data_IF_057368106886
#
_entry.id   IF_057368106886
#
_cell.length_a   1.000
_cell.length_b   1.000
_cell.length_c   1.000
_cell.angle_alpha   90.00
_cell.angle_beta   90.00
_cell.angle_gamma   90.00
#
_symmetry.space_group_name_H-M   'P 1'
#
loop_
_entity.id
_entity.type
_entity.pdbx_description
1 polymer ?
#
# COMPACT_ATOMS: atom_id res chain seq x y z
N UNK A 1 18.65 6.61 -2.32
CA UNK A 1 18.84 5.00 -2.91
C UNK A 1 18.54 4.79 -4.22
N UNK A 2 19.46 4.22 -4.61
CA UNK A 2 19.50 3.58 -6.22
C UNK A 2 19.18 2.27 -6.07
N UNK A 3 18.06 2.28 -7.64
CA UNK A 3 16.83 1.35 -7.99
C UNK A 3 17.54 -0.30 -7.77
N UNK A 4 19.19 -0.38 -7.75
CA UNK A 4 20.06 -1.44 -7.50
C UNK A 4 19.63 -1.79 -6.13
N UNK A 5 19.64 -0.99 -5.26
CA UNK A 5 19.71 -1.08 -3.43
C UNK A 5 18.04 -1.37 -3.38
N UNK A 6 16.93 -1.06 -4.24
CA UNK A 6 15.89 -1.49 -4.11
C UNK A 6 15.50 -2.83 -4.53
N UNK A 7 16.02 -3.00 -5.56
CA UNK A 7 15.61 -4.37 -6.04
C UNK A 7 16.89 -5.78 -5.32
N UNK A 8 18.15 -5.37 -4.24
CA UNK A 8 18.73 -5.77 -3.73
C UNK A 8 17.51 -6.53 -2.19
N UNK A 9 16.85 -5.07 -1.74
CA UNK A 9 15.86 -5.45 -0.82
C UNK A 9 14.77 -6.25 -1.31
N UNK A 10 14.10 -6.07 -2.56
CA UNK A 10 12.97 -6.90 -2.17
C UNK A 10 12.99 -8.32 -2.52
N UNK A 11 14.96 -9.14 -2.56
CA UNK A 11 14.83 -10.65 -2.48
C UNK A 11 15.17 -11.04 -1.01
N UNK A 12 15.10 -9.71 0.07
CA UNK A 12 15.52 -10.72 0.92
C UNK A 12 14.01 -10.72 1.90
N UNK A 13 14.28 -12.25 2.68
CA UNK A 13 13.24 -12.54 3.33
C UNK A 13 12.34 -11.80 4.53
N UNK A 14 11.10 -11.52 4.65
CA UNK A 14 9.84 -10.64 5.64
C UNK A 14 10.32 -10.36 6.55
N UNK A 15 10.99 -11.30 7.27
CA UNK A 15 11.53 -11.26 8.66
C UNK A 15 12.85 -10.45 8.80
N UNK A 16 13.89 -10.54 7.64
CA UNK A 16 14.91 -9.41 8.08
C UNK A 16 14.57 -8.42 7.36
N UNK A 17 13.44 -8.08 6.54
CA UNK A 17 13.22 -6.70 6.51
C UNK A 17 12.57 -5.72 7.86
N UNK A 18 12.02 -6.78 8.30
CA UNK A 18 11.46 -6.42 9.60
C UNK A 18 12.49 -5.97 11.07
N UNK A 19 13.42 -6.60 10.83
CA UNK A 19 14.28 -6.80 11.48
C UNK A 19 14.92 -4.96 11.25
N UNK A 20 15.61 -5.21 10.09
CA UNK A 20 16.23 -3.76 10.02
C UNK A 20 15.01 -2.58 9.53
N UNK A 21 13.75 -2.77 9.45
CA UNK A 21 12.51 -1.70 9.41
C UNK A 21 12.79 -1.32 10.83
N UNK A 22 12.57 -2.25 11.69
CA UNK A 22 12.55 -1.86 13.57
C UNK A 22 13.31 -1.03 13.59
N UNK A 23 14.83 -1.09 13.19
CA UNK A 23 16.01 -0.27 13.43
C UNK A 23 15.69 0.79 13.07
N UNK A 24 15.45 1.00 11.73
CA UNK A 24 14.79 2.11 11.00
C UNK A 24 14.10 3.68 11.59
N UNK A 25 12.91 2.19 11.67
CA UNK A 25 11.93 3.20 12.52
C UNK A 25 12.35 3.71 13.98
N UNK A 26 13.27 3.10 14.73
CA UNK A 26 13.60 3.68 15.59
C UNK A 26 15.26 4.46 15.91
N UNK A 27 15.63 4.49 14.44
CA UNK A 27 16.62 5.25 13.80
C UNK A 27 16.05 6.73 13.80
N UNK A 28 14.96 7.32 12.64
CA UNK A 28 14.47 7.65 12.38
C UNK A 28 13.58 9.02 13.73
N UNK A 29 13.00 7.51 14.33
CA UNK A 29 12.19 8.27 15.74
C UNK A 29 13.73 9.23 16.36
N UNK A 30 14.74 8.66 17.07
CA UNK A 30 15.65 9.40 17.64
C UNK A 30 16.78 11.05 16.98
N UNK A 31 16.47 10.90 15.48
CA UNK A 31 17.22 11.35 14.92
C UNK A 31 16.57 12.54 14.08
N UNK A 32 15.25 12.71 14.20
CA UNK A 32 13.88 13.43 13.90
C UNK A 32 13.42 13.84 14.89
N UNK A 33 13.42 14.60 15.18
CA UNK A 33 12.52 15.60 16.48
C UNK A 33 11.27 15.83 15.87
N UNK A 34 11.35 16.11 14.48
CA UNK A 34 9.84 16.49 13.78
C UNK A 34 9.11 15.56 13.55
N UNK A 35 9.25 14.31 12.92
CA UNK A 35 9.00 12.87 12.97
C UNK A 35 8.37 12.66 13.88
N UNK A 36 8.73 12.41 14.92
CA UNK A 36 8.42 12.09 16.32
C UNK A 36 7.45 13.12 17.22
N UNK A 37 7.55 14.06 16.78
CA UNK A 37 6.69 15.21 17.44
C UNK A 37 5.41 14.49 16.74
N UNK A 38 5.38 14.38 15.26
CA UNK A 38 4.03 14.17 14.44
C UNK A 38 3.39 12.83 14.84
N UNK A 39 4.46 11.60 14.73
CA UNK A 39 4.11 10.75 15.32
C UNK A 39 3.34 10.66 16.83
N UNK A 40 3.66 11.18 17.60
CA UNK A 40 2.80 11.46 19.01
C UNK A 40 1.75 12.35 18.99
N UNK A 41 1.74 13.13 18.10
CA UNK A 41 0.30 14.65 17.58
C UNK A 41 -0.90 13.43 17.23
N UNK A 42 -0.13 12.50 16.34
CA UNK A 42 -1.32 11.73 15.71
C UNK A 42 -1.77 10.60 16.42
N UNK A 43 -1.18 9.92 17.16
CA UNK A 43 -1.24 9.23 18.22
C UNK A 43 -2.03 9.03 19.48
N UNK A 44 -2.01 10.73 19.21
CA UNK A 44 -2.66 11.52 21.08
C UNK A 44 -4.01 11.52 20.11
N UNK A 45 -4.20 12.66 18.81
CA UNK A 45 -5.52 12.46 18.37
C UNK A 45 -6.47 11.15 17.90
N UNK A 46 -5.81 10.11 17.67
CA UNK A 46 -6.01 8.63 17.74
C UNK A 46 -6.72 8.17 18.89
N UNK A 47 -6.24 9.14 20.14
CA UNK A 47 -6.80 8.23 21.49
C UNK A 47 -6.23 6.93 21.76
N UNK A 48 -4.44 6.56 21.21
CA UNK A 48 -3.82 5.40 21.09
C UNK A 48 -2.94 5.47 22.79
N UNK A 49 -3.14 4.74 23.36
CA UNK A 49 -2.10 5.13 25.58
C UNK A 49 -0.76 4.90 24.93
N UNK A 50 -0.12 5.70 25.80
CA UNK A 50 1.38 5.82 25.88
C UNK A 50 2.36 4.79 24.92
N UNK A 51 2.26 3.21 25.65
CA UNK A 51 2.50 1.93 25.65
C UNK A 51 2.48 1.54 23.86
N UNK A 52 1.53 1.55 23.41
CA UNK A 52 1.15 1.27 21.93
C UNK A 52 1.85 1.97 20.88
N UNK A 53 1.99 3.77 21.25
CA UNK A 53 2.91 3.96 20.61
C UNK A 53 4.32 4.06 20.21
N UNK A 54 4.76 3.29 21.44
CA UNK A 54 6.33 2.94 20.61
C UNK A 54 6.26 1.81 20.01
N UNK A 55 5.25 1.00 20.02
CA UNK A 55 5.49 0.01 19.22
C UNK A 55 5.17 0.53 17.72
N UNK A 56 4.43 1.56 17.72
CA UNK A 56 4.08 1.99 16.04
C UNK A 56 5.59 2.93 15.44
N UNK A 57 6.76 2.89 16.45
CA UNK A 57 7.61 3.24 15.91
C UNK A 57 8.13 2.51 15.50
N UNK A 58 8.58 1.09 15.74
CA UNK A 58 8.79 0.00 14.46
C UNK A 58 8.64 -0.39 13.77
N UNK A 59 6.95 -0.67 13.90
CA UNK A 59 6.38 -1.08 12.56
C UNK A 59 5.65 -0.24 11.51
N UNK A 60 6.27 1.26 11.69
CA UNK A 60 5.95 2.49 10.89
C UNK A 60 7.73 2.18 10.23
N UNK A 61 8.38 1.75 10.52
CA UNK A 61 10.00 1.08 10.15
C UNK A 61 10.09 -0.16 8.63
N UNK A 62 9.28 -0.56 9.56
CA UNK A 62 8.76 -2.45 8.89
C UNK A 62 7.69 -2.28 7.80
N UNK A 63 6.81 -1.22 7.78
CA UNK A 63 6.02 -0.97 6.88
C UNK A 63 6.95 -0.09 5.47
N UNK A 64 7.69 0.66 5.99
CA UNK A 64 8.72 1.25 4.75
C UNK A 64 9.32 -0.01 4.38
N UNK A 65 9.83 -1.04 4.82
CA UNK A 65 10.87 -1.71 4.15
C UNK A 65 10.40 -3.14 4.27
N UNK A 66 8.58 -3.24 3.91
CA UNK A 66 8.24 -3.86 3.31
C UNK A 66 7.81 -3.81 1.45
N UNK A 67 8.01 -2.22 1.05
CA UNK A 67 7.49 -1.99 0.11
C UNK A 67 8.28 -2.16 -0.85
N UNK A 68 9.57 -2.31 -0.44
CA UNK A 68 10.68 -3.00 -1.46
C UNK A 68 9.99 -4.79 -1.92
N UNK A 69 9.84 -5.63 -1.12
CA UNK A 69 9.36 -7.21 -1.11
C UNK A 69 8.13 -6.77 -2.40
N UNK A 70 7.34 -6.08 -1.40
CA UNK A 70 5.81 -5.89 -2.84
C UNK A 70 5.96 -5.78 -4.03
N UNK A 71 6.68 -4.14 -4.07
CA UNK A 71 6.49 -3.42 -5.49
C UNK A 71 8.00 -4.11 -6.42
N UNK A 72 9.07 -4.86 -5.83
CA UNK A 72 9.96 -5.45 -6.62
C UNK A 72 9.54 -6.61 -7.00
N UNK A 73 8.21 -7.74 -7.10
CA UNK A 73 7.53 -8.78 -7.32
C UNK A 73 7.51 -8.57 -8.92
N UNK A 74 7.56 -9.79 -9.39
CA UNK A 74 7.68 -9.81 -11.01
C UNK A 74 6.12 -9.45 -11.22
N UNK A 75 5.83 -9.13 -12.28
CA UNK A 75 4.24 -8.96 -13.09
C UNK A 75 3.43 -10.48 -13.15
N UNK A 76 2.36 -10.66 -12.56
CA UNK A 76 1.80 -11.87 -12.51
C UNK A 76 2.28 -13.06 -11.72
N UNK A 77 3.40 -12.58 -10.73
CA UNK A 77 3.15 -13.59 -9.51
C UNK A 77 2.74 -13.18 -8.42
N UNK A 78 2.09 -14.15 -7.66
CA UNK A 78 1.09 -14.05 -6.76
C UNK A 78 1.70 -13.31 -5.63
N UNK A 79 0.60 -12.49 -4.50
CA UNK A 79 1.40 -11.76 -3.23
C UNK A 79 1.43 -13.71 -2.62
N UNK A 80 3.05 -13.82 -2.16
CA UNK A 80 3.25 -14.91 -0.83
C UNK A 80 2.25 -14.96 0.30
N UNK A 81 1.93 -15.73 1.02
CA UNK A 81 1.71 -15.86 2.31
C UNK A 81 3.08 -14.93 2.67
N UNK A 82 2.15 -13.97 3.94
CA UNK A 82 0.96 -14.39 4.77
C UNK A 82 -0.68 -13.61 4.55
N UNK A 83 -0.96 -13.41 3.54
CA UNK A 83 -2.02 -12.68 3.22
C UNK A 83 -3.23 -12.95 3.54
N UNK A 84 -4.09 -13.16 4.28
CA UNK A 84 -5.44 -13.78 4.73
C UNK A 84 -6.25 -12.43 4.66
N UNK A 85 -7.64 -13.39 4.03
CA UNK A 85 -8.81 -12.30 3.84
C UNK A 85 -9.42 -12.14 4.96
N UNK A 86 -9.86 -11.62 5.95
CA UNK A 86 -10.98 -11.62 6.95
C UNK A 86 -12.72 -10.66 6.52
N UNK A 87 -13.11 -11.11 6.27
CA UNK A 87 -15.05 -10.45 5.96
C UNK A 87 -14.36 -10.57 4.00
N UNK A 88 -14.34 -11.43 3.19
CA UNK A 88 -14.10 -11.26 2.05
C UNK A 88 -14.93 -11.39 1.13
N UNK A 89 -15.86 -11.65 1.96
CA UNK A 89 -17.66 -12.23 1.47
C UNK A 89 -18.39 -10.85 1.57
N UNK A 90 -18.07 -9.85 2.47
CA UNK A 90 -18.77 -8.58 2.21
C UNK A 90 -18.29 -7.46 1.07
N UNK A 91 -16.91 -8.19 0.00
CA UNK A 91 -16.59 -7.48 -0.87
C UNK A 91 -17.74 -8.53 -2.43
N UNK A 92 -17.34 -9.69 -2.11
CA UNK A 92 -18.13 -10.52 -2.67
C UNK A 92 -20.07 -10.15 -2.71
N UNK A 93 -20.45 -9.99 -1.67
CA UNK A 93 -21.59 -9.55 -1.80
C UNK A 93 -21.87 -8.14 -2.56
N UNK A 94 -20.69 -6.90 -2.17
CA UNK A 94 -21.04 -5.90 -2.95
C UNK A 94 -20.32 -5.74 -4.03
N UNK A 95 -20.00 -6.82 -4.70
CA UNK A 95 -19.51 -7.18 -6.15
C UNK A 95 -20.93 -7.61 -6.66
N UNK A 96 -21.61 -8.04 -6.22
CA UNK A 96 -23.19 -8.87 -6.47
C UNK A 96 -24.00 -7.69 -6.50
N UNK A 97 -23.53 -6.35 -6.29
CA UNK A 97 -24.88 -5.03 -7.09
C UNK A 97 -24.89 -4.23 -8.06
N UNK A 98 -25.83 -4.26 -8.67
CA UNK A 98 -25.58 -3.16 -9.73
C UNK A 98 -24.60 -2.11 -9.78
N UNK A 99 -23.85 -1.68 -10.38
CA UNK A 99 -22.92 0.06 -10.34
C UNK A 99 -21.69 -0.93 -9.71
N UNK A 100 -20.65 0.42 -9.74
CA UNK A 100 -19.65 0.07 -9.16
C UNK A 100 -19.48 0.09 -8.33
N UNK A 101 -18.23 -0.12 -7.27
CA UNK A 101 -17.83 -0.43 -6.10
C UNK A 101 -16.56 0.79 -5.76
N UNK A 102 -17.15 1.21 -4.80
CA UNK A 102 -15.61 2.42 -4.21
C UNK A 102 -15.15 1.56 -2.85
N UNK A 103 -13.78 1.56 -3.09
CA UNK A 103 -13.16 0.70 -1.45
C UNK A 103 -12.53 2.13 -0.76
N UNK A 104 -12.64 2.15 0.50
CA UNK A 104 -11.80 3.17 0.93
C UNK A 104 -11.01 2.58 2.19
N UNK A 105 -9.61 2.89 2.12
CA UNK A 105 -9.02 1.93 3.20
C UNK A 105 -7.75 3.32 3.97
N UNK A 106 -8.03 3.45 5.17
CA UNK A 106 -7.46 3.57 6.35
C UNK A 106 -6.01 3.98 6.26
N UNK A 107 -5.33 3.40 5.39
CA UNK A 107 -3.78 3.51 5.34
C UNK A 107 -3.15 2.77 6.51
N UNK A 108 -3.90 1.82 7.07
CA UNK A 108 -3.30 0.86 8.20
C UNK A 108 -1.95 -0.03 7.64
N UNK A 109 -0.78 -0.42 8.24
CA UNK A 109 0.06 -1.36 7.99
C UNK A 109 0.67 -1.19 6.12
N UNK A 110 0.89 -2.15 6.02
CA UNK A 110 1.21 -2.78 4.41
C UNK A 110 0.10 -1.94 3.35
N UNK A 111 -0.74 -1.03 3.43
CA UNK A 111 -1.96 -0.66 2.63
C UNK A 111 -1.59 -0.80 0.86
N UNK A 112 -0.49 -0.47 0.98
CA UNK A 112 0.03 -0.80 -0.68
C UNK A 112 -0.67 -2.59 -1.25
N UNK A 113 -0.25 -2.94 -0.59
CA UNK A 113 -0.99 -4.64 -0.51
C UNK A 113 -2.54 -4.66 -1.19
N UNK A 114 -2.95 -4.14 0.00
CA UNK A 114 -4.48 -3.98 -0.54
C UNK A 114 -5.16 -3.83 -2.02
N UNK A 115 -4.76 -2.72 -2.51
CA UNK A 115 -5.32 -2.81 -4.03
C UNK A 115 -4.78 -4.44 -4.43
N UNK A 116 -3.25 -4.84 -4.89
CA UNK A 116 -2.39 -6.20 -5.16
C UNK A 116 -3.31 -7.10 -5.12
N UNK A 117 -3.85 -7.19 -3.34
CA UNK A 117 -4.23 -8.18 -3.07
C UNK A 117 -5.80 -8.41 -4.06
N UNK A 118 -6.62 -7.41 -4.09
CA UNK A 118 -7.98 -6.94 -4.53
C UNK A 118 -7.72 -7.87 -6.35
N UNK A 119 -6.57 -7.08 -6.74
CA UNK A 119 -6.61 -7.02 -8.28
C UNK A 119 -6.43 -8.84 -8.90
N UNK A 120 -5.51 -9.17 -7.75
CA UNK A 120 -5.32 -11.02 -7.72
C UNK A 120 -6.57 -11.87 -7.26
N UNK A 121 -7.59 -11.46 -6.48
CA UNK A 121 -8.77 -11.95 -6.01
C UNK A 121 -9.97 -11.82 -6.94
N UNK A 122 -9.98 -10.51 -7.67
CA UNK A 122 -10.93 -9.81 -7.94
C UNK A 122 -11.10 -9.19 -9.16
N UNK A 123 -9.57 -9.17 -9.69
CA UNK A 123 -9.35 -7.82 -10.38
C UNK A 123 -9.51 -8.52 -11.84
N UNK A 124 -9.77 -10.15 -12.42
CA UNK A 124 -10.24 -10.60 -13.79
C UNK A 124 -11.83 -10.57 -14.27
N UNK A 125 -12.57 -10.01 -13.32
CA UNK A 125 -13.66 -9.75 -13.44
C UNK A 125 -14.41 -8.38 -13.28
N UNK A 126 -13.80 -8.05 -11.69
CA UNK A 126 -13.94 -6.53 -11.32
C UNK A 126 -12.87 -5.62 -11.23
N UNK A 127 -12.27 -5.02 -12.35
CA UNK A 127 -11.03 -4.37 -12.61
C UNK A 127 -11.38 -3.30 -11.40
N UNK A 128 -10.09 -2.63 -11.02
CA UNK A 128 -9.73 -1.49 -9.96
C UNK A 128 -8.70 -0.29 -10.47
N UNK A 129 -9.41 0.76 -10.27
CA UNK A 129 -8.73 1.71 -10.82
C UNK A 129 -8.12 2.18 -9.73
N UNK A 130 -7.12 2.49 -8.57
CA UNK A 130 -6.60 3.70 -7.25
C UNK A 130 -6.51 5.13 -7.92
N UNK A 131 -6.82 5.68 -6.97
CA UNK A 131 -6.03 7.03 -6.83
C UNK A 131 -4.81 6.80 -6.69
N UNK A 132 -3.62 7.49 -7.49
CA UNK A 132 -2.32 7.41 -6.46
C UNK A 132 -1.64 9.04 -6.90
N UNK A 133 -0.75 9.17 -5.72
CA UNK A 133 0.24 10.29 -6.00
C UNK A 133 1.73 10.16 -6.74
N UNK A 134 1.97 10.33 -7.52
CA UNK A 134 3.42 10.03 -8.45
C UNK A 134 4.81 10.05 -7.26
N UNK A 135 5.43 9.92 -6.89
CA UNK A 135 6.72 9.84 -6.22
C UNK A 135 8.02 11.03 -6.81
N UNK A 136 8.08 11.65 -6.37
CA UNK A 136 8.70 13.13 -6.93
C UNK A 136 9.91 12.85 -7.19
N UNK A 137 10.42 11.31 -7.21
CA UNK A 137 11.87 10.92 -7.70
C UNK A 137 11.51 10.03 -8.89
N UNK A 138 12.74 10.70 -9.75
CA UNK A 138 12.11 9.66 -10.90
C UNK A 138 11.97 7.88 -11.26
N UNK A 139 13.24 7.48 -10.54
CA UNK A 139 13.24 6.32 -10.65
C UNK A 139 12.35 5.40 -9.39
N UNK A 140 12.21 6.19 -8.35
CA UNK A 140 10.99 5.31 -7.68
C UNK A 140 9.56 5.37 -8.39
N UNK A 141 9.46 6.44 -9.32
CA UNK A 141 8.42 6.42 -9.99
C UNK A 141 7.93 5.30 -11.05
N UNK A 142 9.33 4.94 -11.91
CA UNK A 142 9.72 4.35 -12.31
C UNK A 142 9.34 2.84 -11.56
N UNK A 143 9.12 2.54 -10.69
CA UNK A 143 9.05 1.23 -9.60
C UNK A 143 7.96 0.98 -9.08
N UNK A 144 7.21 2.56 -9.05
CA UNK A 144 5.92 2.38 -8.30
C UNK A 144 4.61 1.83 -9.48
N UNK A 145 5.36 2.34 -10.95
CA UNK A 145 4.40 2.59 -12.06
C UNK A 145 4.56 0.64 -12.35
N UNK A 146 5.95 0.03 -12.53
CA UNK A 146 5.99 -1.19 -12.88
C UNK A 146 5.40 -2.27 -11.41
N UNK A 147 5.39 -1.53 -10.41
CA UNK A 147 4.41 -2.39 -9.50
C UNK A 147 3.80 -2.55 -9.31
N UNK A 148 2.28 -1.30 -10.00
CA UNK A 148 1.11 -0.90 -10.09
C UNK A 148 0.78 -1.75 -11.47
N UNK A 149 1.45 -2.34 -12.55
CA UNK A 149 1.43 -2.63 -13.88
C UNK A 149 1.02 -4.28 -13.48
N UNK A 150 -0.08 -4.87 -13.39
CA UNK A 150 -0.90 -5.48 -12.96
C UNK A 150 -2.05 -5.93 -13.60
N UNK A 151 -2.41 -6.77 -13.96
CA UNK A 151 -3.68 -7.39 -14.13
C UNK A 151 -4.87 -7.32 -13.26
N UNK A 152 -6.12 -6.52 -14.17
CA UNK A 152 -6.92 -5.97 -13.34
C UNK A 152 -6.54 -4.69 -12.44
N UNK A 153 -5.66 -4.40 -12.08
CA UNK A 153 -4.85 -2.93 -11.69
C UNK A 153 -4.70 -2.04 -12.25
N UNK A 154 -5.63 -1.16 -12.33
CA UNK A 154 -4.83 0.37 -12.78
C UNK A 154 -4.96 1.63 -12.01
N UNK A 155 -3.79 3.00 -12.42
CA UNK A 155 -3.44 3.82 -11.68
C UNK A 155 -4.16 5.07 -12.42
N UNK A 156 -5.03 5.81 -11.73
CA UNK A 156 -5.35 7.37 -12.07
C UNK A 156 -4.31 8.36 -11.27
N UNK A 157 -4.08 9.23 -11.84
CA UNK A 157 -3.05 10.30 -10.80
C UNK A 157 -3.92 11.29 -9.99
N UNK A 158 -3.48 11.61 -8.98
CA UNK A 158 -4.34 12.35 -7.71
C UNK A 158 -4.61 13.88 -8.35
N UNK A 159 -5.34 13.97 -9.75
CA UNK A 159 -5.57 15.30 -10.37
C UNK A 159 -6.88 14.67 -11.10
N UNK A 160 -7.87 16.47 -10.98
CA UNK A 160 -9.05 16.37 -12.13
C UNK A 160 -9.22 15.50 -12.98
N UNK A 161 -8.14 15.39 -14.06
CA UNK A 161 -8.10 14.26 -15.50
C UNK A 161 -8.30 12.71 -14.80
N UNK A 162 -7.59 12.44 -13.55
CA UNK A 162 -7.54 11.00 -12.64
C UNK A 162 -8.83 10.97 -11.73
N UNK A 163 -9.60 12.08 -11.35
CA UNK A 163 -10.57 11.59 -10.76
C UNK A 163 -12.19 11.68 -11.66
N UNK A 164 -11.89 11.95 -12.73
CA UNK A 164 -12.87 12.02 -14.12
C UNK A 164 -12.80 9.96 -14.56
N UNK A 165 -11.44 9.96 -14.39
CA UNK A 165 -10.95 8.61 -14.96
C UNK A 165 -11.44 7.38 -13.54
N UNK A 166 -11.36 7.78 -12.43
CA UNK A 166 -12.06 6.97 -11.61
C UNK A 166 -13.94 6.77 -11.83
N UNK A 167 -14.05 8.17 -11.90
CA UNK A 167 -16.05 8.04 -11.75
C UNK A 167 -16.38 7.96 -13.30
N UNK A 168 -15.61 7.64 -14.22
CA UNK A 168 -15.73 6.96 -15.39
C UNK A 168 -15.43 5.30 -15.41
N UNK A 169 -14.79 4.84 -14.48
CA UNK A 169 -14.42 2.76 -13.87
C UNK A 169 -15.97 2.79 -13.01
N UNK A 170 -16.10 3.64 -12.68
CA UNK A 170 -17.21 3.29 -11.60
C UNK A 170 -18.66 3.43 -12.49
N UNK A 171 -18.40 4.46 -13.51
CA UNK A 171 -19.73 4.01 -13.95
C UNK A 171 -19.87 2.71 -15.49
N UNK A 172 -18.64 2.29 -15.38
CA UNK A 172 -18.67 1.15 -16.06
C UNK A 172 -18.92 0.15 -15.30
N UNK A 173 -19.17 -0.19 -14.00
CA UNK A 173 -19.44 -0.61 -13.15
C UNK A 173 -18.19 -1.38 -12.46
N UNK A 174 -16.91 -1.05 -13.16
CA UNK A 174 -15.73 -1.15 -11.86
C UNK A 174 -15.74 -0.70 -10.81
N UNK A 175 -14.80 -1.09 -10.24
CA UNK A 175 -13.82 -0.83 -8.04
C UNK A 175 -13.20 -0.12 -8.09
N UNK A 176 -13.13 1.16 -7.94
CA UNK A 176 -12.65 2.70 -7.42
C UNK A 176 -11.50 2.39 -6.09
#
# INVERSE_FOLDING_TARGET
>A
MSEAWFQWLSRRRLRTLHAWGTVLGWLAWVLSPRYRARLMENAALAGVPAAPRRAAVAEAGRMVLELPRLWGRAPGLPIEDPVRWEGAELVEAALGHPGGLMLLTPHLGCFEMCAQAYAERFGASQPLTVLYRPARQAWLRRVEETARSRPGLATAPATLPGVRQLLRALKRGETI
#
